data_IF_441164422577
#
_entry.id   IF_441164422577
#
_cell.length_a   1.000
_cell.length_b   1.000
_cell.length_c   1.000
_cell.angle_alpha   90.00
_cell.angle_beta   90.00
_cell.angle_gamma   90.00
#
_symmetry.space_group_name_H-M   'P 1'
#
loop_
_entity.id
_entity.type
_entity.pdbx_description
1 polymer ?
#
# COMPACT_ATOMS: atom_id res chain seq x y z
N UNK A 1 9.94 -10.03 -3.05
CA UNK A 1 9.34 -9.71 -1.60
C UNK A 1 8.71 -8.48 -1.57
N UNK A 2 8.45 -7.85 -0.82
CA UNK A 2 8.10 -6.17 -0.78
C UNK A 2 8.51 -6.08 0.86
N UNK A 3 8.69 -4.39 1.09
CA UNK A 3 9.39 -3.76 2.10
C UNK A 3 8.77 -2.88 3.06
N UNK A 4 7.99 -2.74 3.72
CA UNK A 4 7.26 -1.61 4.32
C UNK A 4 7.79 -1.13 6.12
N UNK A 5 7.39 -0.33 6.72
CA UNK A 5 7.68 0.18 7.94
C UNK A 5 6.34 -0.18 8.98
N UNK A 6 6.88 -0.59 9.81
CA UNK A 6 5.26 -0.99 10.98
C UNK A 6 5.33 -0.05 11.66
N UNK A 7 4.52 0.15 12.32
CA UNK A 7 4.17 1.64 13.39
C UNK A 7 5.26 1.74 14.35
N UNK A 8 6.10 0.89 14.42
CA UNK A 8 7.28 1.47 15.09
C UNK A 8 8.85 1.49 13.97
N UNK A 9 8.26 1.90 13.40
CA UNK A 9 9.35 2.23 12.72
C UNK A 9 10.65 1.30 11.74
N UNK A 10 10.14 -0.05 12.37
CA UNK A 10 10.98 -0.95 12.09
C UNK A 10 10.74 -1.77 10.41
N UNK A 11 11.60 -2.00 9.75
CA UNK A 11 11.61 -2.62 8.58
C UNK A 11 11.12 -3.75 8.77
N UNK A 12 10.43 -4.48 8.20
CA UNK A 12 9.61 -5.51 7.91
C UNK A 12 9.68 -6.30 6.19
N UNK A 13 10.32 -7.40 5.96
CA UNK A 13 9.81 -7.81 4.77
C UNK A 13 8.95 -8.85 4.60
N UNK A 14 8.03 -8.90 3.66
CA UNK A 14 6.43 -9.71 3.25
C UNK A 14 6.85 -10.09 2.09
N UNK A 15 6.22 -11.17 2.07
CA UNK A 15 5.68 -11.66 0.35
C UNK A 15 4.22 -11.22 -0.19
N UNK A 16 3.81 -11.30 -0.96
CA UNK A 16 2.70 -11.23 -1.63
C UNK A 16 1.51 -11.97 -1.06
N UNK A 17 2.35 -13.08 -1.13
CA UNK A 17 1.36 -14.19 -0.51
C UNK A 17 0.88 -13.97 1.10
N UNK A 18 1.51 -13.52 1.85
CA UNK A 18 1.34 -13.33 3.01
C UNK A 18 0.30 -12.14 3.34
N UNK A 19 0.52 -10.85 2.21
CA UNK A 19 -0.20 -9.88 2.31
C UNK A 19 -1.42 -9.76 1.63
N UNK A 20 -2.13 -11.30 0.83
CA UNK A 20 -3.32 -11.62 0.30
C UNK A 20 -3.80 -12.59 1.05
N UNK A 21 -3.13 -13.61 2.03
CA UNK A 21 -3.46 -14.42 2.32
C UNK A 21 -4.40 -14.82 3.71
N UNK A 22 -5.42 -15.11 3.15
CA UNK A 22 -7.09 -15.40 4.01
C UNK A 22 -7.72 -14.24 3.95
N UNK A 23 -7.54 -13.19 2.78
CA UNK A 23 -8.22 -11.52 3.21
C UNK A 23 -8.24 -11.54 2.18
N UNK A 24 -9.53 -10.23 1.95
CA UNK A 24 -9.77 -9.30 0.89
C UNK A 24 -8.36 -8.35 0.35
N UNK A 25 -7.96 -8.27 -0.24
CA UNK A 25 -6.55 -7.22 0.01
C UNK A 25 -6.70 -6.23 -1.41
N UNK A 26 -6.92 -5.07 -1.06
CA UNK A 26 -6.30 -4.02 -2.29
C UNK A 26 -5.05 -3.62 -2.15
N UNK A 27 -4.20 -3.77 -3.48
CA UNK A 27 -2.94 -3.28 -3.78
C UNK A 27 -3.25 -1.79 -4.50
N UNK A 28 -2.43 -0.85 -4.66
CA UNK A 28 -2.19 0.05 -5.39
C UNK A 28 -1.11 0.34 -5.50
N UNK A 29 -0.73 -0.16 -6.86
CA UNK A 29 0.87 -0.22 -7.35
C UNK A 29 1.07 1.30 -7.32
N UNK A 30 2.19 2.06 -7.28
CA UNK A 30 2.46 3.96 -8.14
C UNK A 30 4.11 3.39 -8.25
N UNK A 31 3.98 3.89 -9.61
CA UNK A 31 5.55 3.65 -10.09
C UNK A 31 6.82 4.43 -9.60
N UNK A 32 6.71 5.41 -9.04
CA UNK A 32 7.78 6.22 -8.07
C UNK A 32 6.90 7.62 -7.35
N UNK A 33 7.62 7.59 -6.23
CA UNK A 33 6.96 8.16 -4.82
C UNK A 33 7.25 9.38 -5.14
N UNK A 34 8.42 10.25 -5.97
CA UNK A 34 8.73 11.08 -7.15
C UNK A 34 7.80 11.25 -8.07
N UNK A 35 7.17 11.17 -9.14
CA UNK A 35 6.16 11.39 -9.93
C UNK A 35 6.01 12.67 -9.64
N UNK A 36 5.29 13.40 -10.00
CA UNK A 36 4.52 14.94 -9.51
C UNK A 36 3.28 14.25 -9.96
N UNK A 37 2.76 13.71 -10.71
CA UNK A 37 0.97 13.15 -11.21
C UNK A 37 0.45 12.25 -10.02
N UNK A 38 1.51 11.15 -9.54
CA UNK A 38 0.66 10.41 -8.54
C UNK A 38 0.63 10.96 -6.69
N UNK A 39 1.43 12.24 -6.50
CA UNK A 39 1.03 12.60 -5.22
C UNK A 39 0.00 13.53 -4.56
N UNK A 40 -0.70 14.20 -5.62
CA UNK A 40 -1.62 15.55 -5.33
C UNK A 40 -3.01 14.56 -4.88
N UNK A 41 -3.09 13.83 -5.93
CA UNK A 41 -4.65 13.31 -6.03
C UNK A 41 -4.75 12.18 -5.58
N UNK A 42 -4.04 11.16 -6.24
CA UNK A 42 -4.32 9.70 -5.80
C UNK A 42 -4.18 8.91 -4.48
N UNK A 43 -2.88 9.72 -4.10
CA UNK A 43 -2.67 9.08 -2.18
C UNK A 43 -4.09 10.06 -1.09
N UNK A 44 -4.33 10.83 -1.49
CA UNK A 44 -5.37 11.53 -0.81
C UNK A 44 -6.64 11.03 -1.12
N UNK A 45 -7.54 10.63 -2.22
CA UNK A 45 -8.73 10.50 -2.47
C UNK A 45 -8.54 8.59 -2.05
N UNK A 46 -6.84 8.13 -2.08
CA UNK A 46 -7.05 6.79 -1.63
C UNK A 46 -7.14 6.53 -0.07
N UNK A 47 -6.91 7.50 0.14
CA UNK A 47 -6.87 7.94 2.01
C UNK A 47 -8.42 7.86 2.54
N UNK A 48 -8.85 8.99 1.41
CA UNK A 48 -10.21 8.95 2.06
C UNK A 48 -11.22 7.88 1.57
N UNK A 49 -11.15 7.02 0.06
CA UNK A 49 -11.81 5.98 -0.03
C UNK A 49 -11.47 4.17 0.74
N UNK A 50 -10.66 4.87 1.57
CA UNK A 50 -9.95 3.29 2.63
C UNK A 50 -10.83 2.81 3.64
N UNK A 51 -11.63 4.15 3.91
CA UNK A 51 -12.78 3.21 5.05
C UNK A 51 -13.85 2.85 4.11
N UNK A 52 -14.29 3.30 2.84
CA UNK A 52 -15.50 2.80 2.17
C UNK A 52 -14.72 1.31 1.92
N UNK A 53 -13.78 1.23 1.43
CA UNK A 53 -12.85 -0.59 0.85
C UNK A 53 -13.19 -1.14 2.00
N UNK A 54 -12.93 -0.92 3.27
CA UNK A 54 -12.90 -1.60 4.56
C UNK A 54 -14.37 -1.69 5.02
N UNK A 55 -15.11 -1.00 4.63
CA UNK A 55 -16.71 -0.76 5.09
C UNK A 55 -17.00 -2.35 3.51
N UNK A 56 -16.52 -2.30 2.86
CA UNK A 56 -16.79 -2.93 2.06
C UNK A 56 -16.29 -4.03 1.81
N UNK A 57 -15.17 -4.86 3.21
CA UNK A 57 -15.39 -5.82 3.80
C UNK A 57 -13.83 -6.39 2.80
N UNK A 58 -12.74 -4.94 2.25
CA UNK A 58 -11.35 -5.35 2.47
C UNK A 58 -10.43 -5.29 3.79
N UNK A 59 -9.67 -5.99 3.92
CA UNK A 59 -9.01 -6.03 5.16
C UNK A 59 -8.08 -5.29 4.92
N UNK A 60 -6.82 -5.73 4.17
CA UNK A 60 -6.07 -5.05 3.57
C UNK A 60 -5.57 -4.23 2.69
N UNK A 61 -5.07 -2.53 2.78
CA UNK A 61 -4.77 -2.11 1.73
C UNK A 61 -3.61 -1.48 1.83
N UNK A 62 -2.73 -2.13 0.53
CA UNK A 62 -1.32 -1.70 0.74
C UNK A 62 -1.24 -0.57 -0.69
N UNK A 63 0.10 0.43 -0.99
CA UNK A 63 0.38 1.27 -1.65
C UNK A 63 1.46 0.30 -1.67
N UNK A 64 1.80 -0.40 -2.76
CA UNK A 64 3.12 -0.44 -3.19
C UNK A 64 3.86 0.31 -4.21
N UNK A 65 5.10 1.10 -4.11
CA UNK A 65 6.16 1.50 -5.30
C UNK A 65 7.36 0.48 -5.46
N UNK A 66 7.99 0.40 -6.86
CA UNK A 66 9.65 0.47 -7.34
C UNK A 66 10.18 1.02 -6.67
N UNK A 67 10.43 1.51 -5.44
CA UNK A 67 11.64 2.40 -4.95
C UNK A 67 13.02 1.42 -5.40
N UNK A 68 13.59 1.50 -6.53
CA UNK A 68 15.30 1.19 -7.03
C UNK A 68 15.85 1.91 -5.92
N UNK A 69 15.97 1.90 -4.85
CA UNK A 69 17.26 2.63 -4.24
C UNK A 69 18.15 1.76 -3.12
N UNK A 70 19.86 1.56 -3.45
CA UNK A 70 20.17 0.56 -2.04
C UNK A 70 20.41 0.90 -0.56
#
# INVERSE_FOLDING_TARGET
SLSYFDSSGKLQTVSVSELTANKKTSILAVLDKYTPSCSPKHLPDFVEKAAELKAKGIHTIACVSVNDSP
#
